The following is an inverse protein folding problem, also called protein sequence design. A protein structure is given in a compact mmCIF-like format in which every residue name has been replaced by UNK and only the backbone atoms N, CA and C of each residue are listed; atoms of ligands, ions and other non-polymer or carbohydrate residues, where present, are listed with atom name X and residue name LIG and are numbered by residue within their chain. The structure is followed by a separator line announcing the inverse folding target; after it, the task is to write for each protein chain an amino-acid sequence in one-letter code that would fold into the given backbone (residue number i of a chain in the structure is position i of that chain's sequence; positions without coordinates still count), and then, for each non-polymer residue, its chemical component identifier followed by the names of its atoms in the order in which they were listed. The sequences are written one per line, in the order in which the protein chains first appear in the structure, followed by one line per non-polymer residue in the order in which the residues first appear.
data_IF_426253369037
#
_entry.id   IF_426253369037
#
_cell.length_a   1.000
_cell.length_b   1.000
_cell.length_c   1.000
_cell.angle_alpha   90.00
_cell.angle_beta   90.00
_cell.angle_gamma   90.00
#
_symmetry.space_group_name_H-M   'P 1'
#
loop_
_entity.id
_entity.type
_entity.pdbx_description
1 polymer ?
#
# COMPACT_ATOMS: atom_id res chain seq x y z
N UNK A 1 0.79 5.58 -28.67
CA UNK A 1 1.12 5.99 -27.23
C UNK A 1 1.11 4.74 -26.32
N UNK A 2 1.77 4.81 -25.10
CA UNK A 2 1.59 3.57 -24.56
C UNK A 2 0.16 3.97 -23.24
N UNK A 3 -0.51 3.68 -23.31
CA UNK A 3 -1.50 3.85 -22.19
C UNK A 3 -0.46 3.37 -21.04
N UNK A 4 -0.22 4.06 -20.03
CA UNK A 4 0.20 3.95 -18.62
C UNK A 4 -0.40 3.07 -17.72
N UNK A 5 -0.14 1.74 -18.29
CA UNK A 5 -0.88 0.61 -17.32
C UNK A 5 -1.30 1.13 -15.83
N UNK A 6 -2.79 1.18 -15.65
CA UNK A 6 -2.74 1.89 -14.56
C UNK A 6 -2.45 0.85 -13.14
N UNK A 7 -1.74 1.49 -12.39
CA UNK A 7 -0.77 0.57 -11.09
C UNK A 7 -1.78 0.78 -10.09
N UNK A 8 -2.90 -0.13 -10.05
CA UNK A 8 -3.67 -0.56 -8.96
C UNK A 8 -3.11 -0.71 -7.93
N UNK A 9 -3.49 0.15 -6.61
CA UNK A 9 -2.96 -0.35 -4.79
C UNK A 9 -4.27 -0.14 -4.56
N UNK A 10 -4.55 -1.26 -4.09
CA UNK A 10 -5.18 -1.22 -2.76
C UNK A 10 -5.21 -1.66 -1.70
N UNK A 11 -5.31 -0.64 -0.99
CA UNK A 11 -5.27 -1.19 1.01
C UNK A 11 -6.25 -1.14 1.59
N UNK A 12 -6.51 -2.43 2.24
CA UNK A 12 -7.85 -2.65 2.80
C UNK A 12 -7.25 -2.74 4.51
N UNK A 13 -7.95 -1.94 5.19
CA UNK A 13 -8.08 -1.74 6.56
C UNK A 13 -9.13 -2.76 7.12
N UNK A 14 -8.77 -3.48 8.16
CA UNK A 14 -9.31 -4.11 9.21
C UNK A 14 -9.95 -3.59 10.65
N UNK A 15 -10.83 -2.69 10.77
CA UNK A 15 -10.79 -1.72 11.86
C UNK A 15 -10.89 -2.17 13.29
N UNK A 16 -11.37 -3.76 13.03
CA UNK A 16 -11.15 -4.27 14.34
C UNK A 16 -9.58 -5.14 14.41
N UNK A 17 -8.64 -4.95 13.57
CA UNK A 17 -7.13 -5.52 13.58
C UNK A 17 -6.01 -4.46 13.60
N UNK A 18 -4.87 -4.97 14.15
CA UNK A 18 -4.30 -3.54 14.02
C UNK A 18 -2.90 -4.02 12.86
N UNK A 19 -3.91 -4.80 11.83
CA UNK A 19 -2.83 -5.20 10.58
C UNK A 19 -3.60 -4.60 9.10
N UNK A 20 -2.81 -3.64 8.26
CA UNK A 20 -3.41 -3.73 6.87
C UNK A 20 -2.80 -4.45 5.65
N UNK A 21 -3.92 -4.65 4.99
CA UNK A 21 -3.61 -5.98 3.66
C UNK A 21 -3.27 -4.87 2.32
N UNK A 22 -2.06 -4.84 2.05
CA UNK A 22 -1.66 -3.78 0.82
C UNK A 22 -1.63 -4.86 -0.37
N UNK A 23 -2.58 -4.69 -1.26
CA UNK A 23 -2.30 -5.02 -2.76
C UNK A 23 -1.36 -4.31 -3.68
N UNK A 24 -0.82 -4.18 -4.41
CA UNK A 24 -0.01 -3.41 -5.04
C UNK A 24 0.24 -4.21 -6.46
N UNK A 25 -0.26 -3.93 -7.74
CA UNK A 25 0.68 -4.13 -9.02
C UNK A 25 1.61 -3.34 -9.43
N UNK A 26 2.32 -2.40 -8.92
CA UNK A 26 3.55 -1.31 -8.55
C UNK A 26 4.41 -1.83 -8.39
N UNK A 27 4.78 -1.97 -9.39
CA UNK A 27 6.48 -2.20 -8.92
C UNK A 27 7.59 -1.34 -8.12
N UNK A 28 7.19 -0.11 -8.02
CA UNK A 28 7.86 0.92 -7.44
C UNK A 28 7.37 1.05 -5.85
N UNK A 29 5.95 0.69 -5.54
CA UNK A 29 4.99 0.46 -4.44
C UNK A 29 5.98 -0.07 -3.31
N UNK A 30 6.15 -1.88 -4.73
CA UNK A 30 6.51 -2.84 -3.86
C UNK A 30 8.29 -2.97 -3.40
N UNK A 31 8.56 -2.00 -4.44
CA UNK A 31 9.79 -2.08 -3.63
C UNK A 31 9.74 -1.33 -2.63
N UNK A 32 9.43 0.11 -2.60
CA UNK A 32 9.12 0.81 -1.36
C UNK A 32 9.07 0.12 -0.44
N UNK A 33 7.93 -0.99 -0.79
CA UNK A 33 7.46 -1.71 1.09
C UNK A 33 8.80 -2.64 1.27
N UNK A 34 9.05 -3.21 0.13
CA UNK A 34 10.55 -4.44 0.68
C UNK A 34 11.24 -3.32 1.37
N UNK A 35 11.97 -1.85 1.07
CA UNK A 35 12.81 -0.77 1.36
C UNK A 35 12.62 -0.62 2.55
N UNK A 36 11.36 -0.63 3.04
CA UNK A 36 10.97 -0.17 4.70
C UNK A 36 11.41 -1.55 5.45
N UNK A 37 11.56 -2.82 5.08
CA UNK A 37 11.36 -3.57 5.74
C UNK A 37 10.07 -5.01 5.19
N UNK A 38 9.12 -4.35 5.22
CA UNK A 38 7.65 -4.90 4.62
C UNK A 38 8.23 -6.65 3.59
N UNK A 39 7.96 -7.78 3.99
CA UNK A 39 8.25 -8.86 2.82
C UNK A 39 6.83 -9.60 2.39
N UNK A 40 6.01 -9.44 1.25
CA UNK A 40 5.36 -9.45 0.73
C UNK A 40 4.85 -10.97 1.22
N UNK A 41 3.65 -11.12 1.70
CA UNK A 41 2.80 -12.12 1.81
C UNK A 41 2.12 -13.07 0.83
N UNK A 42 2.13 -12.59 -0.28
CA UNK A 42 2.00 -13.41 -1.58
C UNK A 42 2.75 -12.59 -2.78
N UNK A 43 2.82 -13.07 -3.46
CA UNK A 43 3.34 -12.98 -5.18
C UNK A 43 1.91 -13.35 -6.35
N UNK A 44 1.58 -12.94 -7.32
CA UNK A 44 1.52 -13.13 -8.10
C UNK A 44 1.88 -12.29 -9.67
N UNK A 45 1.12 -12.89 -10.77
CA UNK A 45 2.13 -12.16 -12.13
C UNK A 45 2.20 -10.88 -11.80
N UNK A 46 2.95 -9.96 -11.91
CA UNK A 46 2.50 -8.73 -11.91
C UNK A 46 2.09 -7.87 -10.32
N UNK A 47 2.15 -8.47 -9.61
CA UNK A 47 1.22 -7.90 -8.45
C UNK A 47 2.06 -8.70 -6.96
N UNK A 48 1.58 -7.47 -5.80
CA UNK A 48 2.32 -7.93 -4.32
C UNK A 48 1.53 -8.08 -3.52
N UNK A 49 1.08 -8.65 -2.82
CA UNK A 49 0.39 -8.35 -1.51
C UNK A 49 1.48 -8.38 0.09
N UNK A 50 1.10 -7.24 0.85
CA UNK A 50 2.10 -7.09 1.94
C UNK A 50 0.78 -6.76 3.12
N UNK A 51 0.88 -8.02 4.41
CA UNK A 51 0.64 -7.33 5.46
C UNK A 51 1.77 -6.18 6.27
N UNK A 52 1.03 -5.38 6.77
CA UNK A 52 1.41 -4.36 7.72
C UNK A 52 0.76 -3.37 8.43
N UNK A 53 1.43 -3.58 9.89
CA UNK A 53 0.87 -3.06 10.99
C UNK A 53 0.09 -1.43 10.82
N UNK A 54 -0.69 -1.49 11.06
CA UNK A 54 -1.66 0.11 10.93
C UNK A 54 -0.96 0.76 11.92
N UNK A 55 -0.15 0.56 13.09
CA UNK A 55 0.82 1.67 13.88
C UNK A 55 1.90 1.44 13.63
N UNK A 56 3.00 1.10 12.29
CA UNK A 56 3.82 0.78 12.12
C UNK A 56 3.71 1.51 10.65
N UNK A 57 1.99 1.94 10.24
CA UNK A 57 2.61 3.43 9.38
C UNK A 57 2.08 4.42 9.97
N UNK A 58 3.03 5.61 10.83
CA UNK A 58 3.27 6.13 11.15
C UNK A 58 2.66 7.50 10.10
N UNK A 59 2.10 7.71 8.83
CA UNK A 59 1.88 8.57 8.14
C UNK A 59 1.99 9.65 9.12
N UNK A 60 3.41 10.43 8.58
CA UNK A 60 4.34 11.70 8.94
C UNK A 60 4.18 12.46 7.72
N UNK A 61 3.11 12.35 7.28
CA UNK A 61 2.60 13.32 6.06
C UNK A 61 1.36 14.40 6.52
N UNK A 62 1.02 15.55 6.68
CA UNK A 62 0.24 16.27 7.17
C UNK A 62 -0.73 16.07 6.68
N UNK A 63 -1.76 15.68 7.81
CA UNK A 63 -3.33 15.42 7.54
C UNK A 63 -3.83 16.68 6.67
N UNK A 64 -3.84 16.14 5.49
CA UNK A 64 -4.54 16.98 4.19
C UNK A 64 -5.92 16.96 4.49
N UNK A 65 -6.97 17.66 5.82
CA UNK A 65 -8.16 17.80 5.50
C UNK A 65 -8.74 18.56 4.67
N UNK A 66 -8.90 17.88 3.31
CA UNK A 66 -10.33 19.14 2.72
C UNK A 66 -11.65 19.16 3.16
N UNK A 67 -11.63 20.56 3.61
CA UNK A 67 -12.24 20.63 4.44
C UNK A 67 -13.72 21.35 3.07
N UNK A 68 -14.37 20.44 2.88
CA UNK A 68 -15.47 20.90 1.90
C UNK A 68 -16.23 21.64 2.66
N UNK A 69 -16.48 23.36 2.41
CA UNK A 69 -16.66 24.54 3.04
C UNK A 69 -18.20 24.59 1.77
#
# INVERSE_FOLDING_TARGET
MKEAEEKETVIQFDEAGSTAFVYTASWDIARSLKKVGYAPVKKTDGAWWFEVPVDALSIQGEKQTMNFG
#
